data_IF_294551402575
#
_entry.id   IF_294551402575
#
_cell.length_a   1.000
_cell.length_b   1.000
_cell.length_c   1.000
_cell.angle_alpha   90.00
_cell.angle_beta   90.00
_cell.angle_gamma   90.00
#
_symmetry.space_group_name_H-M   'P 1'
#
loop_
_entity.id
_entity.type
_entity.pdbx_description
1 polymer ?
#
# COMPACT_ATOMS: atom_id res chain seq x y z
N UNK A 1 17.50 -2.43 26.06
CA UNK A 1 17.68 -1.39 25.92
C UNK A 1 17.47 -0.46 24.34
N UNK A 2 17.28 -1.41 23.22
CA UNK A 2 16.79 -0.93 22.00
C UNK A 2 15.27 -0.76 21.57
N UNK A 3 14.88 -1.59 21.79
CA UNK A 3 13.23 -1.75 22.41
C UNK A 3 12.55 -0.54 23.11
N UNK A 4 13.17 0.14 24.44
CA UNK A 4 13.12 0.92 24.70
C UNK A 4 12.91 2.43 24.32
N UNK A 5 14.38 2.34 23.47
CA UNK A 5 15.08 3.94 22.30
C UNK A 5 13.76 3.65 21.80
N UNK A 6 13.08 3.04 20.76
CA UNK A 6 12.08 2.92 19.85
C UNK A 6 10.81 3.48 20.21
N UNK A 7 10.82 2.83 22.01
CA UNK A 7 9.51 3.47 22.74
C UNK A 7 9.53 4.34 22.70
N UNK A 8 10.34 5.41 23.51
CA UNK A 8 10.82 6.83 23.68
C UNK A 8 10.94 7.76 22.53
N UNK A 9 11.44 7.17 21.27
CA UNK A 9 11.25 7.98 19.83
C UNK A 9 10.08 8.13 19.15
N UNK A 10 8.98 6.51 18.84
CA UNK A 10 8.00 7.01 18.91
C UNK A 10 6.67 8.25 19.38
N UNK A 11 7.02 7.84 21.08
CA UNK A 11 6.10 8.17 21.83
C UNK A 11 6.36 9.82 21.99
N UNK A 12 7.86 10.50 21.37
CA UNK A 12 7.97 11.67 21.50
C UNK A 12 7.41 12.38 20.28
N UNK A 13 7.82 11.66 18.88
CA UNK A 13 7.32 12.21 17.59
C UNK A 13 5.92 12.13 17.56
N UNK A 14 5.22 13.07 17.74
CA UNK A 14 3.72 12.63 16.88
C UNK A 14 3.97 12.77 15.72
N UNK A 15 2.88 11.55 15.13
CA UNK A 15 3.04 11.08 14.09
C UNK A 15 3.81 10.03 13.40
N UNK A 16 4.67 9.66 14.44
CA UNK A 16 5.66 8.28 13.56
C UNK A 16 4.70 7.79 13.20
N UNK A 17 4.49 6.76 11.66
CA UNK A 17 3.53 6.10 11.75
C UNK A 17 4.91 4.34 11.51
N UNK A 18 6.18 4.82 11.24
CA UNK A 18 6.52 3.76 10.93
C UNK A 18 7.94 3.98 11.82
N UNK A 19 8.97 2.83 12.28
CA UNK A 19 9.80 3.05 12.73
C UNK A 19 10.92 1.51 12.41
N UNK A 20 12.21 1.38 12.16
CA UNK A 20 12.83 0.42 12.12
C UNK A 20 14.16 0.43 12.70
N UNK A 21 15.08 -0.98 13.33
CA UNK A 21 16.33 -0.96 13.24
C UNK A 21 16.81 -2.09 12.89
N UNK A 22 17.98 -1.46 12.15
CA UNK A 22 19.25 -2.74 11.26
C UNK A 22 20.19 -2.31 11.18
N UNK A 23 20.61 -3.31 10.51
CA UNK A 23 22.34 -3.29 10.27
C UNK A 23 22.86 -3.13 8.85
N UNK A 24 23.33 -2.13 8.73
CA UNK A 24 23.36 -1.91 7.11
C UNK A 24 24.10 -3.38 6.60
N UNK A 25 25.00 -4.08 6.87
CA UNK A 25 25.85 -4.94 6.01
C UNK A 25 24.91 -6.13 6.14
N UNK A 26 23.65 -6.04 6.66
CA UNK A 26 22.55 -7.29 6.59
C UNK A 26 21.34 -7.06 5.92
N UNK A 27 21.33 -5.75 5.48
CA UNK A 27 20.54 -5.17 4.28
C UNK A 27 20.97 -5.41 2.98
N UNK A 28 22.05 -4.79 2.99
CA UNK A 28 22.89 -5.02 2.21
C UNK A 28 23.19 -6.29 1.62
N UNK A 29 23.20 -7.70 2.43
CA UNK A 29 23.33 -9.04 1.95
C UNK A 29 22.43 -9.77 1.54
N UNK A 30 21.01 -8.62 2.09
CA UNK A 30 19.69 -9.19 1.54
C UNK A 30 19.21 -8.88 -0.04
N UNK A 31 20.12 -7.60 -0.17
CA UNK A 31 19.87 -7.29 -0.89
C UNK A 31 20.77 -7.31 -2.40
N UNK A 32 20.72 -8.51 -2.99
CA UNK A 32 21.13 -9.11 -4.14
C UNK A 32 21.32 -8.69 -5.73
N UNK A 33 19.78 -7.71 -5.55
CA UNK A 33 19.79 -7.03 -7.07
C UNK A 33 18.36 -5.87 -6.82
N UNK A 34 18.33 -5.81 -5.32
CA UNK A 34 17.22 -4.60 -4.91
C UNK A 34 16.76 -3.58 -4.56
N UNK A 35 17.08 -1.83 -4.61
CA UNK A 35 17.17 -0.75 -3.86
C UNK A 35 15.53 -0.99 -3.19
N UNK A 36 15.48 -1.54 -2.03
CA UNK A 36 13.74 -1.93 -1.51
C UNK A 36 14.75 -1.84 -0.12
N UNK A 37 13.93 -0.25 0.10
CA UNK A 37 14.49 0.46 1.78
C UNK A 37 13.46 -0.08 3.07
N UNK A 38 13.42 -1.79 3.16
CA UNK A 38 13.15 -2.33 4.52
C UNK A 38 13.39 -3.61 4.61
N UNK A 39 13.94 -3.95 3.37
CA UNK A 39 14.21 -5.49 3.42
C UNK A 39 15.12 -6.17 4.86
N UNK A 40 14.42 -7.06 5.37
CA UNK A 40 15.27 -7.87 6.82
C UNK A 40 16.00 -6.36 7.69
N UNK A 41 15.12 -5.73 7.92
CA UNK A 41 15.79 -4.90 9.01
C UNK A 41 15.58 -5.61 10.76
N UNK A 42 16.16 -5.67 11.30
CA UNK A 42 16.22 -6.29 12.46
C UNK A 42 14.67 -6.52 13.34
N UNK A 43 14.33 -4.58 13.39
CA UNK A 43 13.35 -4.41 14.55
C UNK A 43 12.18 -3.73 13.29
N UNK A 44 11.07 -4.09 13.59
CA UNK A 44 10.07 -3.18 12.46
C UNK A 44 8.75 -2.61 13.21
N UNK A 45 8.47 -1.15 13.27
CA UNK A 45 7.45 -0.72 13.81
C UNK A 45 6.63 -0.36 13.20
N UNK A 46 5.06 -0.65 12.97
CA UNK A 46 3.83 -0.16 12.01
C UNK A 46 2.82 0.51 13.23
N UNK A 47 2.99 1.57 12.82
CA UNK A 47 1.23 1.92 13.25
C UNK A 47 0.29 1.24 13.09
N UNK A 48 0.14 0.19 12.75
CA UNK A 48 -0.75 -0.58 12.23
C UNK A 48 -1.45 -1.40 13.38
N UNK A 49 -2.38 -1.37 14.32
CA UNK A 49 -2.38 -2.25 15.30
C UNK A 49 -3.13 -3.47 15.07
N UNK A 50 -4.28 -3.89 14.05
CA UNK A 50 -4.44 -4.86 13.38
C UNK A 50 -3.78 -6.01 11.91
N UNK A 51 -2.12 -5.03 11.88
CA UNK A 51 -1.54 -5.42 11.14
C UNK A 51 -1.21 -7.31 12.13
N UNK A 52 -1.03 -7.55 13.31
CA UNK A 52 -0.80 -8.92 13.75
C UNK A 52 -1.35 -9.97 13.38
N UNK A 53 -3.20 -9.83 12.67
CA UNK A 53 -3.93 -10.51 12.48
C UNK A 53 -3.62 -10.90 10.90
N UNK A 54 -2.88 -10.10 10.36
CA UNK A 54 -2.62 -10.51 8.54
C UNK A 54 -1.32 -11.02 8.84
N UNK A 55 -0.80 -11.28 9.88
CA UNK A 55 0.91 -11.43 9.50
C UNK A 55 0.80 -13.48 10.01
N UNK A 56 1.23 -13.85 8.77
CA UNK A 56 1.46 -15.13 9.03
C UNK A 56 2.57 -15.83 10.40
N UNK A 57 2.20 -16.97 11.36
CA UNK A 57 2.16 -17.54 12.50
C UNK A 57 3.87 -17.89 12.47
N UNK A 58 4.49 -18.00 11.28
CA UNK A 58 6.14 -17.97 11.40
C UNK A 58 6.47 -16.73 11.58
N UNK A 59 6.11 -15.20 11.63
CA UNK A 59 6.83 -13.95 11.58
C UNK A 59 6.80 -13.80 13.30
N UNK A 60 7.54 -13.83 13.99
CA UNK A 60 7.96 -13.06 15.48
C UNK A 60 6.99 -11.87 15.35
N UNK A 61 6.28 -11.13 16.29
CA UNK A 61 5.96 -9.95 15.98
C UNK A 61 4.91 -10.03 17.69
N UNK A 62 4.47 -8.76 18.24
CA UNK A 62 3.90 -8.29 19.56
C UNK A 62 3.27 -6.93 19.75
N UNK A 63 1.62 -6.85 20.16
CA UNK A 63 1.51 -5.01 20.37
C UNK A 63 2.70 -4.66 20.65
N UNK A 64 2.96 -3.14 20.01
CA UNK A 64 3.71 -1.96 20.67
C UNK A 64 3.46 -0.58 20.64
N UNK A 65 3.48 -0.07 21.20
CA UNK A 65 2.57 1.11 21.82
C UNK A 65 1.26 0.89 20.91
N UNK A 66 0.31 1.82 20.23
CA UNK A 66 -0.30 1.85 19.57
C UNK A 66 -0.59 1.02 17.90
N UNK A 67 0.44 0.90 17.63
CA UNK A 67 1.22 -0.76 16.53
C UNK A 67 1.96 -2.18 17.22
N UNK A 68 2.48 -2.56 15.92
CA UNK A 68 2.64 -3.63 16.48
C UNK A 68 4.30 -3.56 15.81
N UNK A 69 5.35 -4.38 16.66
CA UNK A 69 6.80 -4.64 16.44
C UNK A 69 7.11 -5.63 15.66
N UNK A 70 7.49 -5.74 14.95
CA UNK A 70 7.77 -7.51 14.24
C UNK A 70 9.35 -7.69 14.47
N UNK A 71 9.92 -8.64 14.66
CA UNK A 71 11.22 -8.91 15.09
C UNK A 71 11.64 -10.22 14.29
N UNK A 72 12.83 -9.86 13.18
CA UNK A 72 13.24 -10.67 12.27
C UNK A 72 13.62 -11.65 12.66
N UNK A 73 14.63 -11.71 13.82
CA UNK A 73 15.58 -12.28 14.50
C UNK A 73 15.51 -12.21 16.48
N UNK A 74 15.76 -12.88 16.56
CA UNK A 74 15.82 -12.89 18.40
C UNK A 74 16.59 -12.44 18.89
N UNK A 75 17.83 -11.55 18.30
CA UNK A 75 19.10 -11.39 18.41
C UNK A 75 19.62 -10.56 17.19
N UNK A 76 20.28 -9.12 17.18
CA UNK A 76 20.83 -8.78 16.17
C UNK A 76 21.49 -9.79 14.98
N UNK A 77 20.63 -9.44 13.78
CA UNK A 77 21.20 -10.46 12.42
C UNK A 77 22.21 -9.90 11.88
N UNK A 78 22.84 -11.38 11.96
CA UNK A 78 24.08 -11.59 11.45
C UNK A 78 24.34 -12.21 10.15
N UNK A 79 25.21 -11.95 9.28
CA UNK A 79 25.36 -11.46 7.75
C UNK A 79 25.81 -13.07 7.43
N UNK A 80 26.84 -13.67 8.44
CA UNK A 80 27.12 -14.94 8.09
C UNK A 80 26.56 -15.80 8.43
N UNK A 81 25.42 -16.20 8.88
CA UNK A 81 24.54 -16.72 9.76
C UNK A 81 23.33 -16.81 8.36
N UNK A 82 23.35 -18.33 8.22
CA UNK A 82 22.19 -18.34 6.89
C UNK A 82 20.69 -18.26 7.63
N UNK A 83 20.39 -18.63 8.61
CA UNK A 83 19.30 -18.73 9.04
C UNK A 83 18.69 -17.30 9.02
N UNK A 84 19.92 -16.72 9.69
CA UNK A 84 19.08 -14.78 9.80
C UNK A 84 18.98 -14.36 8.43
N UNK A 85 19.67 -14.28 7.70
CA UNK A 85 19.89 -14.37 5.94
C UNK A 85 18.30 -14.95 5.56
N UNK A 86 17.85 -16.00 5.87
CA UNK A 86 16.49 -17.01 5.38
C UNK A 86 15.46 -16.07 6.09
N UNK A 87 15.76 -15.80 7.23
CA UNK A 87 14.30 -14.73 7.93
C UNK A 87 13.97 -13.49 7.92
N UNK A 88 15.12 -12.95 7.44
CA UNK A 88 15.55 -11.30 6.55
C UNK A 88 14.53 -11.12 5.50
N UNK A 89 14.94 -12.88 4.34
CA UNK A 89 14.24 -13.05 3.15
C UNK A 89 12.80 -12.78 3.64
N UNK A 90 12.53 -14.36 4.50
CA UNK A 90 10.86 -14.38 4.32
C UNK A 90 10.34 -13.04 4.83
N UNK A 91 11.44 -12.48 6.05
CA UNK A 91 10.53 -11.12 6.76
C UNK A 91 9.75 -9.99 5.07
N UNK A 92 11.01 -10.23 4.27
CA UNK A 92 10.95 -9.02 3.20
C UNK A 92 9.34 -9.27 2.24
N UNK A 93 9.47 -10.92 1.83
CA UNK A 93 8.39 -11.74 1.64
C UNK A 93 7.01 -11.69 1.64
N UNK A 94 7.09 -11.38 3.23
CA UNK A 94 5.46 -11.22 3.55
C UNK A 94 5.26 -9.73 3.68
N UNK A 95 6.14 -8.90 3.85
CA UNK A 95 5.86 -6.71 3.60
C UNK A 95 5.90 -7.23 2.37
N UNK A 96 6.60 -7.70 1.72
CA UNK A 96 5.93 -6.96 0.15
C UNK A 96 4.65 -7.61 0.22
N UNK A 97 3.96 -9.00 0.33
CA UNK A 97 2.66 -9.29 -0.01
C UNK A 97 1.84 -8.62 0.78
N UNK A 98 1.77 -7.73 1.90
CA UNK A 98 1.57 -6.82 2.47
C UNK A 98 1.75 -5.38 2.26
N UNK A 99 2.67 -5.09 1.13
CA UNK A 99 2.51 -4.10 0.54
C UNK A 99 3.43 -2.92 1.49
N UNK A 100 4.04 -3.26 2.50
CA UNK A 100 4.38 -2.15 3.39
C UNK A 100 5.50 -2.07 3.18
N UNK A 101 6.11 -2.83 1.90
CA UNK A 101 7.46 -1.95 1.26
C UNK A 101 7.37 -0.44 0.54
N UNK A 102 8.77 -0.01 0.86
CA UNK A 102 8.68 1.50 0.52
C UNK A 102 7.99 1.76 -0.52
N UNK A 103 8.17 1.30 -1.52
CA UNK A 103 7.91 1.72 -3.25
C UNK A 103 6.31 0.98 -3.51
N UNK A 104 5.86 0.31 -2.84
CA UNK A 104 4.71 0.38 -2.87
C UNK A 104 3.63 1.30 -2.02
N UNK A 105 3.94 1.74 -1.10
CA UNK A 105 3.54 2.96 -0.39
C UNK A 105 2.85 3.82 -1.02
N UNK A 106 4.65 4.59 -1.68
CA UNK A 106 4.39 5.59 -2.74
C UNK A 106 3.47 5.34 -4.06
N UNK A 107 3.15 4.48 -4.21
CA UNK A 107 2.38 4.40 -6.01
C UNK A 107 0.40 4.21 -5.46
N UNK A 108 0.97 3.81 -4.08
CA UNK A 108 -0.82 3.96 -3.76
C UNK A 108 -1.29 4.70 -2.84
N UNK A 109 -0.54 5.26 -2.46
CA UNK A 109 -0.95 6.56 -1.01
C UNK A 109 -1.50 8.00 -2.20
N UNK A 110 -1.40 8.01 -3.56
CA UNK A 110 -0.75 9.04 -4.09
C UNK A 110 0.41 9.77 -3.38
N UNK A 111 1.22 9.78 -4.23
CA UNK A 111 2.67 11.02 -3.67
C UNK A 111 1.96 12.05 -3.41
N UNK A 112 2.74 13.12 -2.16
CA UNK A 112 2.10 13.82 -1.52
C UNK A 112 0.65 14.48 -1.65
N UNK A 113 -0.20 14.79 -0.87
CA UNK A 113 -1.63 15.63 -1.32
C UNK A 113 -1.87 16.68 -2.69
N UNK A 114 -1.99 15.53 -3.59
CA UNK A 114 -2.80 15.77 -4.46
C UNK A 114 -4.15 15.96 -4.07
N UNK A 115 -4.34 17.05 -3.94
CA UNK A 115 -5.48 18.18 -3.79
C UNK A 115 -6.86 17.45 -4.83
N UNK A 116 -6.41 17.48 -6.28
CA UNK A 116 -7.52 16.89 -6.86
C UNK A 116 -7.48 14.74 -6.65
N UNK A 117 -6.86 14.72 -6.59
CA UNK A 117 -6.53 13.22 -6.52
C UNK A 117 -7.71 12.97 -5.29
N UNK A 118 -7.12 13.63 -3.93
CA UNK A 118 -8.23 13.42 -2.66
C UNK A 118 -9.68 13.80 -3.28
N UNK A 119 -10.01 15.01 -3.74
CA UNK A 119 -11.26 15.36 -3.78
C UNK A 119 -12.11 14.23 -5.03
N UNK A 120 -11.14 13.73 -6.31
CA UNK A 120 -11.76 12.45 -7.21
C UNK A 120 -12.23 11.41 -6.43
N UNK A 121 -11.35 11.06 -5.44
CA UNK A 121 -11.63 10.10 -4.50
C UNK A 121 -12.88 10.28 -3.78
N UNK A 122 -13.17 11.17 -3.33
CA UNK A 122 -14.33 11.81 -2.24
C UNK A 122 -15.64 11.88 -3.23
N UNK A 123 -15.44 12.75 -4.44
CA UNK A 123 -16.60 12.22 -4.94
C UNK A 123 -16.93 10.91 -5.73
N UNK A 124 -16.04 9.67 -6.09
CA UNK A 124 -16.29 8.52 -6.59
C UNK A 124 -17.03 7.62 -5.59
N UNK A 125 -16.06 8.22 -4.16
CA UNK A 125 -16.61 6.95 -3.01
C UNK A 125 -17.84 7.85 -1.63
N UNK A 126 -17.81 8.88 -1.84
CA UNK A 126 -18.47 9.83 -1.00
C UNK A 126 -18.50 9.93 0.39
N UNK A 127 -16.80 9.14 0.46
CA UNK A 127 -16.11 9.12 2.01
C UNK A 127 -15.50 10.31 2.14
N UNK A 128 -15.29 10.81 3.40
CA UNK A 128 -14.74 11.81 3.63
C UNK A 128 -12.89 11.74 3.63
N UNK A 129 -12.25 13.00 3.32
CA UNK A 129 -10.84 12.84 3.53
C UNK A 129 -10.13 11.87 4.53
N UNK A 130 -9.07 11.65 4.14
CA UNK A 130 -8.45 10.50 4.81
C UNK A 130 -9.20 9.07 5.20
N UNK A 131 -10.36 9.20 4.75
CA UNK A 131 -11.21 7.91 5.52
C UNK A 131 -10.78 6.57 4.50
N UNK A 132 -10.81 5.46 5.16
CA UNK A 132 -10.86 4.38 4.02
C UNK A 132 -11.35 3.59 4.57
N UNK A 133 -11.95 1.95 3.64
CA UNK A 133 -12.64 1.33 3.78
C UNK A 133 -11.71 -0.10 3.98
N UNK A 134 -11.51 -0.73 5.13
CA UNK A 134 -10.31 -1.47 5.49
C UNK A 134 -10.52 -2.98 5.44
N UNK A 135 -10.45 -3.83 4.81
CA UNK A 135 -10.79 -5.63 4.63
C UNK A 135 -9.78 -5.99 4.57
N UNK A 136 -9.34 -6.45 5.93
CA UNK A 136 -8.04 -7.00 6.81
C UNK A 136 -6.94 -6.25 6.85
N UNK A 137 -6.16 -5.93 5.86
CA UNK A 137 -4.94 -5.22 6.38
C UNK A 137 -4.79 -4.14 5.27
N UNK A 138 -5.71 -4.84 4.23
CA UNK A 138 -5.71 -3.68 2.98
C UNK A 138 -6.92 -2.77 3.27
N UNK A 139 -6.48 -1.48 2.53
CA UNK A 139 -7.25 -0.20 2.44
C UNK A 139 -7.71 0.07 0.90
N UNK A 140 -9.13 0.02 1.12
CA UNK A 140 -10.01 0.82 -0.17
C UNK A 140 -10.24 1.94 0.06
N UNK A 141 -10.46 2.66 -1.32
CA UNK A 141 -10.99 4.16 -0.89
C UNK A 141 -12.13 4.41 -0.25
N UNK A 142 -12.90 3.38 -0.91
CA UNK A 142 -14.89 3.21 -0.48
C UNK A 142 -15.24 1.91 -0.27
N UNK A 143 -16.72 2.01 0.10
CA UNK A 143 -17.12 0.63 -0.40
C UNK A 143 -18.45 1.04 -0.69
N UNK A 144 -19.11 0.52 -1.99
CA UNK A 144 -20.69 0.48 -2.47
C UNK A 144 -21.52 -0.52 -1.59
N UNK A 145 -21.77 -0.17 -0.87
CA UNK A 145 -22.98 -1.60 -0.07
C UNK A 145 -24.18 -1.73 -0.85
N UNK A 146 -24.49 -0.90 -1.92
CA UNK A 146 -25.67 -1.68 -2.68
C UNK A 146 -25.26 -2.96 -3.89
N UNK A 147 -24.52 -2.52 -4.31
CA UNK A 147 -23.48 -3.81 -5.38
C UNK A 147 -22.56 -4.78 -4.78
N UNK A 148 -22.36 -4.38 -2.84
CA UNK A 148 -21.32 -4.84 -2.35
C UNK A 148 -19.83 -4.74 -3.32
N UNK A 149 -19.30 -3.72 -3.53
CA UNK A 149 -17.75 -3.42 -4.29
C UNK A 149 -17.22 -2.50 -3.73
N UNK A 150 -15.96 -3.24 -3.35
CA UNK A 150 -14.71 -2.83 -3.05
C UNK A 150 -14.41 -1.40 -3.71
N UNK A 151 -13.92 0.09 -3.65
CA UNK A 151 -13.82 0.69 -4.44
C UNK A 151 -12.31 1.47 -4.15
N UNK A 152 -11.42 1.66 -5.44
CA UNK A 152 -10.22 1.97 -5.51
C UNK A 152 -10.12 2.87 -6.37
N UNK A 153 -9.73 4.52 -6.05
CA UNK A 153 -9.85 5.54 -7.04
C UNK A 153 -8.32 5.86 -7.07
N UNK A 154 -7.91 6.19 -8.42
CA UNK A 154 -6.62 6.87 -8.68
C UNK A 154 -6.75 7.85 -9.77
N UNK A 155 -5.95 8.56 -9.39
CA UNK A 155 -5.36 9.45 -11.17
C UNK A 155 -4.65 8.99 -11.86
N UNK A 156 -3.21 8.19 -10.66
CA UNK A 156 -2.11 7.66 -10.91
C UNK A 156 -1.24 8.62 -12.06
N UNK A 157 -0.99 10.54 -11.47
CA UNK A 157 -0.54 11.40 -12.21
C UNK A 157 0.68 11.27 -12.38
N UNK A 158 1.18 10.14 -11.02
CA UNK A 158 3.15 10.22 -11.35
C UNK A 158 3.33 9.36 -12.93
N UNK A 159 2.55 8.49 -13.38
CA UNK A 159 2.98 7.74 -14.30
C UNK A 159 3.42 8.58 -15.25
N UNK A 160 2.19 9.71 -15.46
CA UNK A 160 1.90 11.07 -16.93
C UNK A 160 3.28 11.62 -16.55
N UNK A 161 3.58 11.74 -15.18
CA UNK A 161 5.16 12.89 -15.18
C UNK A 161 6.36 12.30 -15.50
N UNK A 162 6.48 10.86 -15.45
CA UNK A 162 7.40 10.06 -15.34
C UNK A 162 7.24 8.98 -16.10
N UNK A 163 7.20 8.80 -17.35
CA UNK A 163 6.99 7.94 -18.38
C UNK A 163 8.19 6.35 -18.51
N UNK A 164 9.42 6.93 -18.28
CA UNK A 164 10.38 5.91 -17.37
C UNK A 164 9.93 5.30 -16.37
N UNK A 165 9.02 5.71 -15.66
CA UNK A 165 8.45 5.08 -14.15
C UNK A 165 7.54 3.71 -14.92
N UNK A 166 7.20 3.47 -15.72
CA UNK A 166 6.48 2.22 -16.82
C UNK A 166 7.69 1.24 -17.10
N UNK A 167 7.31 0.29 -16.65
CA UNK A 167 8.43 -1.78 -16.67
C UNK A 167 8.55 -2.34 -15.54
N UNK A 168 8.81 -3.61 -15.64
CA UNK A 168 8.74 -4.71 -14.30
C UNK A 168 9.52 -4.26 -13.36
N UNK A 169 10.59 -3.06 -13.73
CA UNK A 169 11.69 -2.47 -12.23
C UNK A 169 11.21 -0.74 -12.05
N UNK A 170 9.88 -0.19 -12.24
CA UNK A 170 9.62 0.59 -12.22
C UNK A 170 8.55 0.37 -11.32
N UNK A 171 6.87 0.90 -11.84
CA UNK A 171 6.15 1.39 -11.25
C UNK A 171 4.65 0.23 -11.65
N UNK A 172 5.18 -0.38 -12.57
CA UNK A 172 4.42 -1.86 -12.88
C UNK A 172 4.60 -3.07 -11.85
N UNK A 173 5.17 -2.88 -11.24
CA UNK A 173 5.76 -3.76 -9.42
C UNK A 173 4.59 -3.08 -8.67
N UNK A 174 4.74 -2.13 -8.19
CA UNK A 174 3.21 -1.63 -7.64
C UNK A 174 1.97 -1.43 -7.48
N UNK A 175 1.99 -1.56 -9.12
CA UNK A 175 0.17 -1.59 -9.56
C UNK A 175 -0.56 -2.87 -9.12
N UNK A 176 0.94 -4.05 -9.83
CA UNK A 176 0.80 -5.14 -9.93
C UNK A 176 0.29 -5.89 -8.08
N UNK A 177 1.42 -5.40 -7.34
CA UNK A 177 1.21 -6.50 -6.10
C UNK A 177 -0.12 -5.38 -5.61
N UNK A 178 -0.45 -4.12 -5.52
CA UNK A 178 -2.36 -3.38 -5.15
C UNK A 178 -2.63 -4.13 -5.88
N UNK A 179 -3.33 -4.89 -6.65
CA UNK A 179 -4.12 -5.70 -7.46
C UNK A 179 -4.45 -7.13 -6.62
N UNK A 180 -3.09 -7.91 -6.72
CA UNK A 180 -2.87 -9.04 -6.45
C UNK A 180 -3.71 -8.70 -4.55
N UNK A 181 -3.05 -8.03 -3.85
CA UNK A 181 -3.36 -7.57 -2.82
C UNK A 181 -4.54 -7.66 -2.65
N UNK A 182 -5.31 -6.62 -3.02
CA UNK A 182 -6.39 -6.22 -2.67
C UNK A 182 -7.49 -7.67 -3.75
N UNK A 183 -7.45 -7.96 -4.67
CA UNK A 183 -7.94 -9.23 -4.63
C UNK A 183 -8.06 -10.64 -3.98
N UNK A 184 -6.97 -11.01 -3.09
CA UNK A 184 -6.65 -11.82 -2.01
C UNK A 184 -7.17 -11.19 -0.84
N UNK A 185 -7.56 -10.07 -0.70
CA UNK A 185 -8.05 -9.22 0.44
C UNK A 185 -9.25 -9.94 0.51
N UNK A 186 -9.97 -9.14 -0.51
CA UNK A 186 -11.10 -9.14 -0.93
C UNK A 186 -11.99 -10.61 -0.98
N UNK A 187 -11.41 -11.50 -0.72
CA UNK A 187 -11.98 -13.13 -0.63
C UNK A 187 -13.58 -12.80 -1.38
N UNK A 188 -13.55 -12.76 -2.68
CA UNK A 188 -14.45 -13.09 -3.48
C UNK A 188 -15.34 -11.86 -3.59
N UNK A 189 -15.43 -10.78 -2.88
CA UNK A 189 -16.04 -9.37 -3.60
C UNK A 189 -15.33 -8.83 -4.59
N UNK A 190 -16.54 -8.25 -5.36
CA UNK A 190 -15.62 -7.44 -6.49
C UNK A 190 -15.22 -6.27 -6.32
N UNK A 191 -14.11 -5.98 -6.87
CA UNK A 191 -13.43 -4.71 -6.89
C UNK A 191 -13.33 -3.99 -8.12
N UNK A 192 -14.14 -2.30 -7.59
CA UNK A 192 -13.92 -1.81 -9.16
C UNK A 192 -12.50 -0.41 -8.60
N UNK A 193 -12.09 -0.53 -9.96
CA UNK A 193 -10.58 0.76 -10.04
C UNK A 193 -10.92 1.76 -10.81
N UNK A 194 -11.28 2.83 -9.98
CA UNK A 194 -11.95 3.85 -10.86
C UNK A 194 -10.78 5.10 -11.18
N UNK A 195 -9.83 5.08 -12.49
CA UNK A 195 -8.77 5.52 -12.95
C UNK A 195 -9.15 7.03 -13.42
N UNK A 196 -9.33 7.95 -13.18
CA UNK A 196 -9.12 9.52 -14.07
C UNK A 196 -8.90 9.39 -15.48
N UNK A 197 -7.54 9.08 -15.50
CA UNK A 197 -6.55 9.62 -16.58
C UNK A 197 -6.74 8.53 -17.61
N UNK A 198 -6.78 8.78 -19.09
CA UNK A 198 -7.01 7.70 -20.33
C UNK A 198 -5.70 7.03 -20.46
N UNK A 199 -4.77 7.93 -20.50
CA UNK A 199 -3.60 6.97 -20.57
C UNK A 199 -2.92 6.09 -19.25
N UNK A 200 -3.02 6.20 -18.08
CA UNK A 200 -3.05 5.33 -16.99
C UNK A 200 -4.02 4.36 -16.97
N UNK A 201 -5.47 4.76 -17.36
CA UNK A 201 -5.95 4.03 -17.56
C UNK A 201 -5.79 2.46 -18.12
N UNK A 202 -5.56 2.91 -19.31
CA UNK A 202 -5.24 1.81 -20.51
C UNK A 202 -4.34 1.27 -20.04
N UNK A 203 -2.84 1.98 -19.65
CA UNK A 203 -1.86 0.77 -19.16
C UNK A 203 -2.11 0.14 -18.07
N UNK A 204 -2.57 0.32 -17.26
CA UNK A 204 -2.99 -0.38 -16.13
C UNK A 204 -4.00 -1.83 -16.73
N UNK A 205 -4.80 -1.42 -17.03
CA UNK A 205 -5.65 -2.71 -18.11
C UNK A 205 -5.10 -3.66 -18.57
N UNK A 206 -3.66 -3.24 -19.20
CA UNK A 206 -2.45 -3.94 -19.95
C UNK A 206 -1.53 -4.80 -19.37
N UNK A 207 -1.11 -4.05 -18.08
CA UNK A 207 -0.05 -4.62 -17.18
C UNK A 207 -1.26 -5.87 -16.65
N UNK A 208 -2.17 -5.61 -16.30
CA UNK A 208 -3.14 -6.62 -15.10
C UNK A 208 -3.22 -7.89 -16.17
N UNK A 209 -3.54 -7.35 -17.19
CA UNK A 209 -4.09 -8.64 -18.55
C UNK A 209 -2.49 -9.34 -19.11
N UNK A 210 -1.62 -8.64 -19.25
CA UNK A 210 -0.04 -9.49 -19.28
C UNK A 210 0.23 -9.63 -18.39
N UNK A 211 0.34 -10.22 -16.50
CA UNK A 211 0.94 -9.97 -15.57
C UNK A 211 0.39 -10.94 -14.81
N UNK A 212 -1.08 -11.07 -14.99
CA UNK A 212 -2.21 -11.60 -13.55
C UNK A 212 -2.72 -12.48 -14.43
N UNK A 213 -3.53 -13.53 -13.75
CA UNK A 213 -4.51 -14.18 -13.81
C UNK A 213 -5.85 -13.19 -13.06
N UNK A 214 -5.91 -12.23 -12.88
CA UNK A 214 -7.29 -11.59 -12.25
C UNK A 214 -8.22 -11.22 -13.00
N UNK A 215 -9.36 -12.20 -12.84
CA UNK A 215 -10.43 -11.68 -13.82
C UNK A 215 -11.20 -10.18 -13.55
N UNK A 216 -12.44 -10.06 -14.77
CA UNK A 216 -12.63 -8.48 -14.78
C UNK A 216 -14.36 -8.70 -13.48
N UNK A 217 -14.52 -10.28 -13.38
CA UNK A 217 -15.18 -10.14 -12.20
C UNK A 217 -14.75 -9.86 -10.76
N UNK A 218 -13.50 -10.30 -10.56
CA UNK A 218 -12.91 -9.91 -9.50
C UNK A 218 -12.17 -8.56 -9.26
N UNK A 219 -11.39 -7.99 -10.32
CA UNK A 219 -11.50 -6.50 -10.67
C UNK A 219 -11.65 -6.08 -12.07
N UNK A 220 -12.52 -5.26 -11.55
CA UNK A 220 -12.97 -4.18 -12.99
C UNK A 220 -11.97 -2.91 -13.03
N UNK A 221 -11.01 -2.75 -13.78
CA UNK A 221 -11.09 -1.25 -14.09
C UNK A 221 -11.64 0.01 -14.91
N UNK A 222 -12.22 0.49 -14.63
CA UNK A 222 -12.89 1.50 -15.10
C UNK A 222 -12.38 3.04 -15.16
N UNK A 223 -12.17 3.27 -16.60
CA UNK A 223 -12.35 4.84 -16.93
C UNK A 223 -13.27 5.55 -16.37
N UNK A 224 -13.05 6.75 -15.21
CA UNK A 224 -13.67 7.81 -14.72
C UNK A 224 -13.27 8.77 -14.70
N UNK A 225 -13.52 10.06 -15.82
CA UNK A 225 -12.59 10.92 -16.30
C UNK A 225 -12.92 12.22 -15.28
N UNK A 226 -11.78 12.55 -14.64
CA UNK A 226 -11.93 13.89 -13.73
C UNK A 226 -12.72 14.86 -14.15
N UNK A 227 -12.45 15.75 -15.13
CA UNK A 227 -12.48 17.00 -15.95
C UNK A 227 -14.93 17.18 -15.32
N UNK A 228 -15.48 16.01 -15.81
CA UNK A 228 -17.18 15.40 -15.53
C UNK A 228 -17.36 15.64 -14.12
N UNK A 229 -16.70 14.79 -13.80
CA UNK A 229 -16.77 13.89 -11.88
C UNK A 229 -16.75 15.66 -11.31
N UNK A 230 -15.55 16.04 -11.26
CA UNK A 230 -15.33 17.93 -10.78
C UNK A 230 -16.68 18.33 -11.52
N UNK A 231 -16.86 18.92 -12.19
CA UNK A 231 -17.71 19.89 -12.97
C UNK A 231 -19.20 19.31 -12.11
N UNK A 232 -19.67 18.40 -12.02
CA UNK A 232 -20.94 18.04 -12.07
C UNK A 232 -20.87 17.71 -10.17
N UNK A 233 -20.02 17.87 -8.80
CA UNK A 233 -19.91 18.07 -8.00
C UNK A 233 -20.19 19.29 -7.57
N UNK A 234 -19.29 20.38 -8.37
CA UNK A 234 -19.55 22.00 -8.23
C UNK A 234 -20.32 22.23 -8.21
N UNK A 235 -21.34 21.88 -9.29
CA UNK A 235 -22.90 21.68 -9.64
C UNK A 235 -24.23 21.89 -8.58
N UNK A 236 -23.99 20.72 -7.76
CA UNK A 236 -24.85 20.11 -6.84
C UNK A 236 -24.36 20.92 -5.76
N UNK A 237 -23.11 21.30 -4.67
CA UNK A 237 -22.91 21.89 -3.86
C UNK A 237 -23.44 23.27 -3.86
N UNK A 238 -23.70 23.89 -4.99
CA UNK A 238 -24.31 25.17 -5.27
C UNK A 238 -26.00 25.22 -5.26
N UNK A 239 -26.56 23.82 -5.65
CA UNK A 239 -27.82 24.09 -4.92
C UNK A 239 -28.65 24.30 -4.21
N UNK A 240 -27.36 22.98 -2.86
CA UNK A 240 -27.77 22.75 -1.69
C UNK A 240 -27.62 24.02 -0.65
N UNK A 241 -27.05 24.86 -1.48
CA UNK A 241 -26.89 26.66 -0.50
C UNK A 241 -27.70 27.32 -0.46
N UNK A 242 -29.10 27.33 -1.31
CA UNK A 242 -30.07 28.60 -1.56
C UNK A 242 -31.07 27.94 -1.03
#
# INVERSE_FOLDING_TARGET
>A
MVRRLLALIAEHQRGVTFGRVGSHDFTKALEQDRFDLFAGEWLLYFKLPQLSDCLPDDISHEPFLDGVLLETTPHPPQVENPTDIAAGKRMYEVLDELGLMRHCLQVLNGWPHDEEETRYQQILTGAPEGRKYRVGCVDFDGYDAERKTLLFTRLFRGLKRYPKGWGIRGLDGPVLNEANRQVNAAQGYPIEWHIGLEEPYEKVRELLADYTDITEEQLKVIYTPLEPVIRNFDQESDKNHT
#
